data_IF_936648694160
#
_entry.id   IF_936648694160
#
_cell.length_a   1.000
_cell.length_b   1.000
_cell.length_c   1.000
_cell.angle_alpha   90.00
_cell.angle_beta   90.00
_cell.angle_gamma   90.00
#
_symmetry.space_group_name_H-M   'P 1'
#
loop_
_entity.id
_entity.type
_entity.pdbx_description
1 polymer ?
#
# COMPACT_ATOMS: atom_id res chain seq x y z
N UNK A 1 -4.88 4.00 6.72
CA UNK A 1 -5.65 3.36 6.21
C UNK A 1 -6.08 2.14 6.80
N UNK A 2 -4.88 0.95 7.32
CA UNK A 2 -5.23 -0.47 8.05
C UNK A 2 -5.74 -0.43 8.85
N UNK A 3 -5.02 1.46 9.93
CA UNK A 3 -5.88 1.32 11.87
C UNK A 3 -7.38 2.06 11.29
N UNK A 4 -7.47 2.64 10.17
CA UNK A 4 -9.04 2.78 10.21
C UNK A 4 -10.06 1.68 10.02
N UNK A 5 -9.31 0.74 9.38
CA UNK A 5 -10.34 -0.75 8.50
C UNK A 5 -10.24 -1.15 10.27
N UNK A 6 -9.29 -1.20 10.80
CA UNK A 6 -9.60 -2.73 11.88
C UNK A 6 -10.37 -1.99 12.64
N UNK A 7 -10.38 -0.10 13.60
CA UNK A 7 -11.12 0.66 13.95
C UNK A 7 -13.02 0.34 13.18
N UNK A 8 -12.96 0.77 11.88
CA UNK A 8 -14.18 0.06 11.15
C UNK A 8 -15.08 -1.09 11.56
N UNK A 9 -13.79 -2.33 11.49
CA UNK A 9 -14.61 -3.72 12.23
C UNK A 9 -15.05 -3.37 13.51
N UNK A 10 -14.14 -3.13 14.34
CA UNK A 10 -14.34 -3.22 15.67
C UNK A 10 -16.21 -2.74 15.93
N UNK A 11 -16.33 -1.28 15.09
CA UNK A 11 -17.04 -0.44 15.08
C UNK A 11 -18.85 -1.36 15.01
N UNK A 12 -18.58 -1.94 13.62
CA UNK A 12 -19.66 -2.40 13.01
C UNK A 12 -19.71 -3.75 13.49
N UNK A 13 -18.92 -4.46 14.51
CA UNK A 13 -19.20 -5.56 15.64
C UNK A 13 -18.65 -6.71 14.48
N UNK A 14 -17.37 -7.40 15.12
CA UNK A 14 -16.37 -8.17 14.66
C UNK A 14 -16.95 -9.16 14.26
N UNK A 15 -16.56 -9.86 12.86
CA UNK A 15 -17.17 -10.98 12.30
C UNK A 15 -15.88 -11.39 12.29
N UNK A 16 -15.36 -13.01 12.76
CA UNK A 16 -14.29 -14.04 12.85
C UNK A 16 -13.56 -14.32 11.75
N UNK A 17 -12.68 -14.68 11.79
CA UNK A 17 -11.84 -14.61 10.18
C UNK A 17 -10.46 -14.32 9.98
N UNK A 18 -9.90 -14.34 8.84
CA UNK A 18 -8.57 -13.88 8.68
C UNK A 18 -9.10 -13.06 7.24
N UNK A 19 -8.47 -11.95 7.68
CA UNK A 19 -8.75 -10.50 5.94
C UNK A 19 -7.44 -10.48 5.54
N UNK A 20 -7.36 -9.85 4.55
CA UNK A 20 -6.20 -9.30 3.99
C UNK A 20 -6.35 -7.43 3.48
N UNK A 21 -5.87 -7.13 4.09
CA UNK A 21 -6.09 -5.40 3.62
C UNK A 21 -4.65 -5.00 3.30
N UNK A 22 -4.62 -4.17 2.11
CA UNK A 22 -3.93 -3.23 2.31
C UNK A 22 -4.79 -2.50 1.06
N UNK A 23 -3.95 -1.42 0.51
CA UNK A 23 -4.71 -0.01 -0.49
C UNK A 23 -4.79 -0.55 -2.26
N UNK A 24 -5.88 0.09 -2.85
CA UNK A 24 -6.10 -0.55 -3.97
C UNK A 24 -5.30 0.06 -4.98
N UNK A 25 -4.68 -0.97 -6.31
CA UNK A 25 -3.88 -0.84 -6.97
C UNK A 25 -2.80 -1.29 -6.75
N UNK A 26 -1.97 -1.47 -8.09
CA UNK A 26 -0.35 -2.30 -8.30
C UNK A 26 0.77 -1.35 -8.58
N UNK A 27 2.03 -1.28 -8.00
CA UNK A 27 3.09 -0.72 -7.89
C UNK A 27 3.92 -1.59 -7.93
N UNK A 28 5.10 -1.65 -8.63
CA UNK A 28 6.29 -1.52 -8.25
C UNK A 28 7.20 -0.91 -7.44
N UNK A 29 8.17 -1.67 -6.09
CA UNK A 29 9.26 -0.62 -5.53
C UNK A 29 9.34 0.16 -6.40
N UNK A 30 10.07 0.29 -7.40
CA UNK A 30 10.05 1.45 -8.41
C UNK A 30 9.23 2.65 -8.87
N UNK A 31 7.74 2.26 -9.01
CA UNK A 31 7.22 3.11 -9.24
C UNK A 31 6.78 3.73 -7.61
N UNK A 32 6.44 3.13 -6.71
CA UNK A 32 6.36 3.85 -5.31
C UNK A 32 7.34 4.69 -5.20
N UNK A 33 8.77 4.57 -5.31
CA UNK A 33 10.06 5.21 -4.69
C UNK A 33 9.81 6.53 -6.07
N UNK A 34 9.19 6.78 -7.39
CA UNK A 34 9.18 7.83 -8.20
C UNK A 34 7.95 8.29 -7.85
N UNK A 35 6.66 8.10 -7.13
CA UNK A 35 5.80 8.46 -6.58
C UNK A 35 5.93 9.33 -5.47
N UNK A 36 7.05 8.99 -3.92
CA UNK A 36 7.65 9.05 -3.15
C UNK A 36 8.20 10.99 -3.33
N UNK A 37 8.81 10.66 -4.20
CA UNK A 37 9.61 11.81 -5.05
C UNK A 37 9.25 12.61 -5.71
N UNK A 38 8.10 12.49 -6.36
CA UNK A 38 7.71 13.43 -7.10
C UNK A 38 6.62 14.09 -6.05
N UNK A 39 5.97 13.49 -4.93
CA UNK A 39 4.60 14.30 -4.38
C UNK A 39 5.55 15.10 -3.28
N UNK A 40 6.69 14.37 -2.38
CA UNK A 40 7.62 14.67 -1.64
C UNK A 40 8.23 16.33 -2.39
N UNK A 41 8.89 16.22 -3.54
CA UNK A 41 9.60 17.36 -3.96
C UNK A 41 10.95 16.74 -4.06
N UNK A 42 11.58 15.79 -4.12
CA UNK A 42 12.74 15.18 -4.08
C UNK A 42 13.22 15.15 -5.46
N UNK A 43 14.42 16.17 -5.66
CA UNK A 43 14.97 15.96 -6.82
C UNK A 43 16.58 15.67 -6.73
N UNK A 44 17.13 15.69 -5.33
CA UNK A 44 18.60 14.98 -5.61
C UNK A 44 19.03 13.74 -5.42
N UNK A 45 17.81 12.48 -5.45
CA UNK A 45 18.18 11.10 -5.66
C UNK A 45 17.73 10.90 -7.17
N UNK A 46 18.50 10.24 -7.83
CA UNK A 46 17.88 9.23 -8.70
C UNK A 46 17.72 8.01 -8.33
N UNK A 47 16.06 7.51 -9.19
CA UNK A 47 16.10 6.37 -9.07
C UNK A 47 15.69 5.60 -10.05
N UNK A 48 16.40 4.07 -10.42
CA UNK A 48 16.64 3.58 -11.52
C UNK A 48 15.59 2.05 -11.70
N UNK A 49 14.94 1.34 -12.23
CA UNK A 49 14.41 0.34 -12.18
C UNK A 49 15.01 -0.61 -12.27
N UNK A 50 14.84 -2.34 -11.76
CA UNK A 50 16.01 -3.01 -11.58
C UNK A 50 15.21 -4.21 -11.57
N UNK A 51 14.97 -5.27 -12.66
CA UNK A 51 14.48 -6.62 -12.78
C UNK A 51 15.29 -7.37 -11.07
N UNK A 52 14.20 -8.08 -10.63
CA UNK A 52 14.27 -9.13 -9.54
C UNK A 52 15.78 -9.91 -9.22
N UNK A 53 16.48 -10.37 -10.63
CA UNK A 53 17.71 -11.37 -10.44
C UNK A 53 18.95 -9.74 -10.39
N UNK A 54 18.61 -8.84 -10.28
CA UNK A 54 19.30 -7.90 -10.43
C UNK A 54 19.42 -7.14 -9.23
N UNK A 55 18.80 -7.64 -8.26
CA UNK A 55 18.58 -7.13 -7.04
C UNK A 55 19.08 -7.70 -5.78
N UNK A 56 19.93 -7.72 -5.04
CA UNK A 56 20.76 -8.79 -4.17
C UNK A 56 19.73 -9.05 -2.88
N UNK A 57 18.77 -9.59 -3.22
CA UNK A 57 17.50 -10.00 -2.14
C UNK A 57 18.04 -11.43 -1.47
N UNK A 58 18.26 -11.28 0.00
CA UNK A 58 18.60 -12.70 0.87
C UNK A 58 17.44 -13.56 0.50
N UNK A 59 16.29 -13.24 0.53
CA UNK A 59 14.79 -14.03 0.42
C UNK A 59 14.26 -13.99 -1.08
N UNK A 60 13.91 -15.16 -1.95
CA UNK A 60 12.90 -14.76 -2.91
C UNK A 60 11.97 -14.02 -2.66
N UNK A 61 11.29 -13.50 -3.67
CA UNK A 61 10.47 -12.64 -3.55
C UNK A 61 9.37 -13.26 -4.61
N UNK A 62 8.18 -12.63 -4.51
CA UNK A 62 6.98 -13.38 -5.69
C UNK A 62 7.06 -11.91 -6.61
N UNK A 63 6.92 -12.18 -7.79
CA UNK A 63 6.94 -11.77 -8.85
C UNK A 63 5.50 -10.37 -8.78
N UNK A 64 4.51 -11.00 -8.43
CA UNK A 64 3.23 -10.86 -8.05
C UNK A 64 3.07 -10.87 -6.30
N UNK A 65 2.36 -9.99 -5.71
CA UNK A 65 2.37 -10.35 -4.17
C UNK A 65 1.09 -9.11 -3.86
N UNK A 66 0.43 -9.21 -4.64
CA UNK A 66 -1.26 -8.54 -4.63
C UNK A 66 -2.47 -9.03 -3.84
N UNK A 67 -2.67 -8.54 -2.83
CA UNK A 67 -3.64 -8.89 -1.98
C UNK A 67 -5.37 -9.12 -2.54
N UNK A 68 -5.98 -10.20 -2.11
CA UNK A 68 -7.24 -9.99 -2.52
C UNK A 68 -8.40 -9.60 -1.60
N UNK A 69 -8.49 -8.20 -1.53
CA UNK A 69 -9.15 -7.76 -0.37
C UNK A 69 -10.76 -8.05 -0.72
N UNK A 70 -11.09 -8.67 -1.51
CA UNK A 70 -12.84 -8.63 -1.44
C UNK A 70 -13.64 -9.20 -0.31
N UNK A 71 -12.74 -9.75 0.65
CA UNK A 71 -13.29 -10.08 1.73
C UNK A 71 -13.95 -9.17 2.99
N UNK A 72 -12.89 -8.74 3.32
CA UNK A 72 -12.79 -7.49 3.78
C UNK A 72 -13.61 -6.39 3.10
N UNK A 73 -13.59 -6.24 2.54
CA UNK A 73 -14.52 -5.08 1.58
C UNK A 73 -15.98 -5.23 1.37
N UNK A 74 -16.19 -6.56 1.18
CA UNK A 74 -17.96 -7.19 1.47
C UNK A 74 -18.27 -7.19 2.70
N UNK A 75 -17.37 -7.50 4.01
CA UNK A 75 -17.62 -8.17 4.64
C UNK A 75 -17.92 -6.85 5.92
N UNK A 76 -17.26 -6.14 5.98
CA UNK A 76 -17.36 -4.42 6.28
C UNK A 76 -18.26 -3.67 5.41
N UNK A 77 -18.08 -3.51 4.33
CA UNK A 77 -18.49 -2.59 3.46
C UNK A 77 -17.95 -1.55 3.23
N UNK A 78 -16.52 -1.36 2.76
CA UNK A 78 -15.39 -0.25 2.94
C UNK A 78 -15.32 -0.39 1.94
N UNK A 79 -15.21 0.94 1.81
CA UNK A 79 -14.06 1.55 0.18
C UNK A 79 -12.57 1.32 0.48
N UNK A 80 -12.01 1.14 -0.27
CA UNK A 80 -10.25 1.43 -0.06
C UNK A 80 -9.62 2.20 -1.16
N UNK A 81 -8.85 2.91 -0.49
CA UNK A 81 -8.65 4.18 -1.47
C UNK A 81 -7.21 3.73 -1.97
N UNK A 82 -6.95 4.55 -3.29
CA UNK A 82 -5.71 3.92 -4.32
C UNK A 82 -4.84 4.38 -3.49
N UNK A 83 -3.35 3.38 -3.81
CA UNK A 83 -2.55 3.41 -3.00
C UNK A 83 -1.41 4.89 -3.31
N UNK A 84 -2.13 5.57 -4.57
CA UNK A 84 -1.10 6.96 -4.41
C UNK A 84 -2.06 8.06 -3.44
N UNK A 85 -3.39 7.93 -3.48
CA UNK A 85 -4.47 8.93 -2.38
C UNK A 85 -3.69 8.94 -1.27
N UNK A 86 -3.46 7.30 -0.63
CA UNK A 86 -3.17 7.30 0.59
C UNK A 86 -1.65 7.39 0.98
N UNK A 87 -0.84 7.57 -0.33
CA UNK A 87 0.74 8.39 0.06
C UNK A 87 0.68 9.26 -0.06
N UNK A 88 -0.43 10.14 -0.60
CA UNK A 88 -0.04 11.61 -0.35
C UNK A 88 -0.35 12.16 0.33
N UNK A 89 -1.22 11.70 1.02
CA UNK A 89 -1.77 11.95 2.38
C UNK A 89 -1.08 11.59 3.45
N UNK A 90 -0.43 10.53 3.52
CA UNK A 90 0.96 10.48 4.45
C UNK A 90 2.08 11.26 4.41
N UNK A 91 2.33 11.26 3.27
CA UNK A 91 3.29 12.39 3.86
C UNK A 91 3.34 14.11 3.60
N UNK A 92 1.89 13.89 3.11
CA UNK A 92 1.31 15.59 4.00
C UNK A 92 1.75 15.55 5.57
N UNK A 93 0.92 14.57 5.74
CA UNK A 93 0.73 14.50 7.71
C UNK A 93 2.42 14.50 7.83
N UNK A 94 3.40 13.98 7.48
CA UNK A 94 4.75 13.63 7.59
C UNK A 94 5.46 15.14 7.85
N UNK A 95 4.51 15.95 6.83
CA UNK A 95 5.69 17.62 6.76
C UNK A 95 4.55 18.38 7.53
N UNK A 96 3.49 17.90 8.36
CA UNK A 96 2.79 18.89 8.95
C UNK A 96 3.22 19.47 10.15
#
# INVERSE_FOLDING_TARGET
DLARVIFTAIYKGVVPGVYHFSDEGVCSWYDFAKAIHRIAGITTCKVSPLHTNEYPAKAPRPHYSVLDKTKVKTTYNIEIPHWEESLEACIKELNA
#
